data_IF_954533516148
#
_entry.id   IF_954533516148
#
_cell.length_a   1.000
_cell.length_b   1.000
_cell.length_c   1.000
_cell.angle_alpha   90.00
_cell.angle_beta   90.00
_cell.angle_gamma   90.00
#
_symmetry.space_group_name_H-M   'P 1'
#
loop_
_entity.id
_entity.type
_entity.pdbx_description
1 polymer ?
#
# COMPACT_ATOMS: atom_id res chain seq x y z
N UNK A 1 -3.17 1.06 -15.46
CA UNK A 1 -2.85 1.21 -14.04
C UNK A 1 -3.71 2.15 -12.87
N UNK A 2 -3.70 1.66 -11.81
CA UNK A 2 -4.39 2.44 -10.76
C UNK A 2 -3.46 2.76 -10.05
N UNK A 3 -3.74 3.74 -8.95
CA UNK A 3 -3.33 4.11 -7.96
C UNK A 3 -3.93 4.40 -6.80
N UNK A 4 -3.39 3.86 -5.62
CA UNK A 4 -4.07 3.79 -4.20
C UNK A 4 -3.07 4.56 -3.28
N UNK A 5 -3.50 5.48 -2.17
CA UNK A 5 -3.11 6.36 -1.22
C UNK A 5 -3.62 5.28 -0.09
N UNK A 6 -1.97 5.36 0.61
CA UNK A 6 -2.65 4.29 1.63
C UNK A 6 -1.40 4.64 3.00
N UNK A 7 -1.41 4.16 4.65
CA UNK A 7 -0.64 4.33 5.29
C UNK A 7 -0.03 3.25 5.71
N UNK A 8 1.43 3.15 6.00
CA UNK A 8 1.67 1.90 6.53
C UNK A 8 1.56 1.39 7.68
N UNK A 9 0.91 0.38 7.89
CA UNK A 9 0.23 0.16 9.89
C UNK A 9 1.75 -1.13 9.91
N UNK A 10 2.12 -1.96 9.10
CA UNK A 10 3.15 -2.94 9.32
C UNK A 10 4.34 -3.23 8.29
N UNK A 11 5.16 -3.43 8.65
CA UNK A 11 5.94 -4.04 7.43
C UNK A 11 6.65 -5.36 7.53
N UNK A 12 6.55 -6.36 7.06
CA UNK A 12 6.97 -7.56 6.70
C UNK A 12 8.06 -7.77 5.74
N UNK A 13 8.83 -8.78 5.56
CA UNK A 13 10.00 -9.38 4.34
C UNK A 13 8.77 -9.17 3.33
N UNK A 14 8.99 -8.53 2.29
CA UNK A 14 7.89 -8.76 0.98
C UNK A 14 6.84 -8.22 0.93
N UNK A 15 6.24 -7.94 1.98
CA UNK A 15 5.05 -7.38 2.24
C UNK A 15 4.59 -6.11 3.36
N UNK A 16 3.98 -5.73 2.79
CA UNK A 16 3.66 -4.00 3.19
C UNK A 16 2.09 -4.43 4.27
N UNK A 17 1.63 -4.02 5.69
CA UNK A 17 0.34 -3.98 5.29
C UNK A 17 -0.06 -2.38 5.67
N UNK A 18 -1.08 -2.04 4.98
CA UNK A 18 -1.42 -0.11 4.89
C UNK A 18 -3.08 -0.23 5.00
N UNK A 19 -3.12 0.74 5.44
CA UNK A 19 -4.79 1.42 5.30
C UNK A 19 -4.98 1.96 4.17
N UNK A 20 -6.38 1.78 3.46
CA UNK A 20 -6.40 2.87 2.56
C UNK A 20 -7.07 3.88 3.09
N UNK A 21 -6.58 4.93 2.30
CA UNK A 21 -7.01 6.36 2.77
C UNK A 21 -8.33 6.46 3.10
N UNK A 22 -9.00 6.01 1.61
CA UNK A 22 -10.25 6.19 1.33
C UNK A 22 -11.09 5.53 2.17
N UNK A 23 -10.87 4.64 2.19
CA UNK A 23 -11.83 3.10 2.35
C UNK A 23 -11.52 2.88 4.31
N UNK A 24 -10.59 3.24 4.76
CA UNK A 24 -9.97 2.63 6.07
C UNK A 24 -9.62 1.14 5.92
N UNK A 25 -9.62 0.55 4.90
CA UNK A 25 -9.75 -0.97 4.83
C UNK A 25 -8.04 -1.23 5.00
N UNK A 26 -7.88 -2.53 5.60
CA UNK A 26 -6.55 -2.59 5.87
C UNK A 26 -6.59 -3.16 4.90
N UNK A 27 -4.85 -3.69 3.98
CA UNK A 27 -4.98 -3.89 2.82
C UNK A 27 -3.34 -4.54 2.45
N UNK A 28 -3.27 -6.20 2.58
CA UNK A 28 -1.58 -6.27 2.06
C UNK A 28 -1.36 -6.63 1.23
N UNK A 29 -0.22 -5.69 1.13
CA UNK A 29 0.67 -5.27 -0.40
C UNK A 29 1.92 -5.98 -0.09
N UNK A 30 1.62 -7.05 -1.47
CA UNK A 30 3.26 -7.59 -2.10
C UNK A 30 4.16 -6.80 -2.93
N UNK A 31 5.02 -7.03 -2.17
CA UNK A 31 5.81 -6.06 -3.03
C UNK A 31 7.38 -6.24 -3.05
N UNK A 32 8.28 -6.38 -3.81
CA UNK A 32 9.83 -6.92 -4.29
C UNK A 32 10.17 -6.20 -3.48
N UNK A 33 10.34 -5.43 -2.61
CA UNK A 33 11.20 -4.31 -2.04
C UNK A 33 10.38 -3.34 -1.57
N UNK A 34 10.83 -3.45 -0.02
CA UNK A 34 10.31 -2.44 0.78
C UNK A 34 11.25 -1.86 1.67
N UNK A 35 12.50 -1.56 1.34
CA UNK A 35 13.77 -0.99 1.80
C UNK A 35 13.32 0.18 2.15
N UNK A 36 13.30 1.38 1.81
CA UNK A 36 13.00 2.81 2.14
C UNK A 36 11.66 3.07 2.64
N UNK A 37 10.61 2.66 3.34
CA UNK A 37 9.51 2.46 4.17
C UNK A 37 9.39 2.70 5.23
N UNK A 38 8.69 3.29 6.47
CA UNK A 38 8.60 2.70 7.55
C UNK A 38 7.00 2.86 7.90
N UNK A 39 6.69 2.35 8.95
CA UNK A 39 5.38 1.93 9.39
C UNK A 39 5.30 4.05 9.92
N UNK A 40 3.99 4.31 9.35
CA UNK A 40 3.54 5.38 9.07
C UNK A 40 3.69 6.22 8.35
N UNK A 41 4.38 6.11 7.19
CA UNK A 41 4.49 6.57 6.10
C UNK A 41 3.46 6.51 5.06
N UNK A 42 3.14 7.89 4.09
CA UNK A 42 2.53 7.45 3.39
C UNK A 42 2.59 7.50 1.97
N UNK A 43 2.02 6.24 1.32
CA UNK A 43 2.60 5.60 0.67
C UNK A 43 1.43 6.45 -0.87
N UNK A 44 2.05 5.76 -2.49
CA UNK A 44 1.35 5.70 -3.20
C UNK A 44 1.55 4.16 -3.81
N UNK A 45 0.71 3.65 -3.94
CA UNK A 45 0.61 2.49 -4.49
C UNK A 45 0.04 2.39 -6.22
N UNK A 46 1.06 1.95 -6.50
CA UNK A 46 0.68 1.43 -8.40
C UNK A 46 0.15 0.27 -8.82
N UNK A 47 -0.75 -0.11 -9.04
CA UNK A 47 -1.24 -1.75 -9.05
C UNK A 47 -1.86 -1.81 -9.97
N UNK A 48 -2.54 -3.23 -10.61
CA UNK A 48 -3.18 -3.18 -11.90
C UNK A 48 -5.02 -3.29 -11.60
N UNK A 49 -5.09 -3.13 -10.19
CA UNK A 49 -6.58 -3.21 -9.69
C UNK A 49 -7.30 -4.45 -9.46
N UNK A 50 -6.14 -5.59 -9.64
CA UNK A 50 -6.38 -7.13 -9.08
C UNK A 50 -6.21 -7.02 -7.59
N UNK A 51 -7.69 -7.80 -7.08
CA UNK A 51 -7.23 -7.70 -5.37
C UNK A 51 -7.77 -8.99 -5.35
N UNK A 52 -6.88 -10.14 -4.20
CA UNK A 52 -8.11 -11.14 -3.51
C UNK A 52 -8.90 -10.79 -2.83
N UNK A 53 -9.93 -11.68 -2.74
CA UNK A 53 -11.11 -12.09 -1.59
C UNK A 53 -10.95 -12.47 -0.54
N UNK A 54 -9.69 -12.13 -0.15
CA UNK A 54 -8.90 -12.80 0.87
C UNK A 54 -9.24 -11.77 2.37
N UNK A 55 -9.18 -11.37 3.78
CA UNK A 55 -9.47 -10.63 4.40
C UNK A 55 -8.13 -10.91 5.59
N UNK A 56 -7.58 -9.66 5.46
CA UNK A 56 -7.50 -8.81 4.30
C UNK A 56 -7.05 -9.40 2.86
N UNK A 57 -8.01 -8.35 1.94
CA UNK A 57 -7.59 -8.23 0.84
C UNK A 57 -6.18 -7.94 0.57
N UNK A 58 -5.66 -9.08 -0.81
CA UNK A 58 -4.13 -8.29 -1.02
C UNK A 58 -4.55 -8.12 -2.43
N UNK A 59 -3.14 -6.95 -2.37
CA UNK A 59 -2.78 -6.69 -4.06
C UNK A 59 -1.02 -7.02 -3.93
N UNK A 60 -0.69 -6.61 -5.41
CA UNK A 60 0.32 -6.87 -6.04
C UNK A 60 1.08 -5.24 -6.64
N UNK A 61 1.84 -5.01 -5.42
CA UNK A 61 2.24 -3.50 -5.82
C UNK A 61 2.93 -3.97 -7.60
N UNK A 62 2.93 -2.96 -7.99
CA UNK A 62 3.88 -2.79 -9.55
C UNK A 62 4.63 -1.67 -9.10
N UNK A 63 4.43 -0.61 -8.58
CA UNK A 63 5.37 0.50 -7.97
C UNK A 63 5.00 0.89 -6.69
N UNK A 64 5.72 1.46 -5.70
CA UNK A 64 5.23 2.04 -4.70
C UNK A 64 6.23 3.28 -4.29
N UNK A 65 5.55 4.56 -3.99
CA UNK A 65 6.40 6.08 -3.79
C UNK A 65 6.03 6.24 -2.74
N UNK A 66 6.92 6.91 -2.25
CA UNK A 66 6.44 8.19 -0.94
C UNK A 66 5.48 8.85 -1.38
N UNK A 67 4.33 9.41 -0.63
CA UNK A 67 2.83 10.48 -1.09
C UNK A 67 3.83 11.63 -0.39
N UNK A 68 3.58 12.91 -1.58
CA UNK A 68 4.00 13.97 -0.52
C UNK A 68 2.81 14.60 0.16
N UNK A 69 3.03 15.51 1.37
CA UNK A 69 2.78 15.37 2.36
C UNK A 69 1.15 15.81 1.92
N UNK A 70 0.80 17.14 0.18
CA UNK A 70 -0.62 16.89 0.01
C UNK A 70 -1.45 16.94 -0.86
N UNK A 71 -0.51 15.47 -1.29
CA UNK A 71 -1.11 14.58 -1.70
C UNK A 71 -1.84 13.55 -1.25
N UNK A 72 -3.22 13.14 -2.00
CA UNK A 72 -4.27 12.35 -1.46
C UNK A 72 -5.11 12.27 -0.15
N UNK A 73 -4.16 13.24 0.65
CA UNK A 73 -4.88 13.55 1.82
C UNK A 73 -5.79 14.65 1.84
#
# INVERSE_FOLDING_TARGET
>A
MMTMCAVILEISDKRLLVRDSKTDQEIVVNTRCNCNFRVGDRIIIFHNGAMTMSIPPQISAIRIRKAPFNICF
#
